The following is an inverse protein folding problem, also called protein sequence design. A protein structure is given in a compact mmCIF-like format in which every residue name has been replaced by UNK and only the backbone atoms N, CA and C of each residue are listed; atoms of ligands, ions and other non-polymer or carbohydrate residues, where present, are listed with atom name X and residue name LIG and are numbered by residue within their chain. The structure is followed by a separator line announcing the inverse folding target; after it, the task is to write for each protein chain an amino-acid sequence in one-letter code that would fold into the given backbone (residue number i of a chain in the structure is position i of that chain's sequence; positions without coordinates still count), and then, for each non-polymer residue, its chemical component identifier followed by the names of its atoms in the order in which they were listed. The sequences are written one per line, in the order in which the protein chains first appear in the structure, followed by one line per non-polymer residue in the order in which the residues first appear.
data_IF_784246232889
#
_entry.id   IF_784246232889
#
_cell.length_a   1.000
_cell.length_b   1.000
_cell.length_c   1.000
_cell.angle_alpha   90.00
_cell.angle_beta   90.00
_cell.angle_gamma   90.00
#
_symmetry.space_group_name_H-M   'P 1'
#
loop_
_entity.id
_entity.type
_entity.pdbx_description
1 polymer ?
#
# COMPACT_ATOMS: atom_id res chain seq x y z
N UNK A 1 -0.44 -18.88 -6.10
CA UNK A 1 0.45 -17.56 -6.43
C UNK A 1 -0.34 -16.64 -5.51
N UNK A 2 -0.02 -15.66 -4.98
CA UNK A 2 -0.26 -14.68 -4.37
C UNK A 2 0.44 -13.65 -4.41
N UNK A 3 -0.74 -12.64 -5.00
CA UNK A 3 -0.21 -11.13 -5.96
C UNK A 3 0.08 -10.43 -4.64
N UNK A 4 -0.22 -10.75 -3.33
CA UNK A 4 -0.32 -10.15 -2.13
C UNK A 4 0.55 -10.50 -1.05
N UNK A 5 1.58 -9.84 -0.61
CA UNK A 5 2.47 -10.48 0.72
C UNK A 5 1.44 -9.53 2.11
N UNK A 6 1.30 -10.73 3.04
CA UNK A 6 0.96 -10.40 4.32
C UNK A 6 1.59 -11.20 5.43
N UNK A 7 2.32 -10.31 6.35
CA UNK A 7 3.09 -10.65 7.26
C UNK A 7 2.71 -9.72 8.13
N UNK A 8 2.23 -10.18 9.68
CA UNK A 8 2.07 -9.23 10.71
C UNK A 8 3.26 -9.26 11.41
N UNK A 9 4.34 -10.63 11.46
CA UNK A 9 5.34 -10.12 12.35
C UNK A 9 6.47 -9.62 11.42
N UNK A 10 6.70 -9.19 10.17
CA UNK A 10 7.49 -8.33 9.31
C UNK A 10 6.72 -7.13 9.23
N UNK A 11 7.71 -6.17 9.85
CA UNK A 11 7.71 -4.92 10.58
C UNK A 11 8.24 -3.86 9.06
N UNK A 12 8.38 -4.75 8.30
CA UNK A 12 8.59 -3.96 6.47
C UNK A 12 7.39 -3.63 6.13
N UNK A 13 7.29 -2.13 5.37
CA UNK A 13 6.29 -1.56 4.66
C UNK A 13 6.10 -1.92 3.43
N UNK A 14 7.27 -2.39 2.98
CA UNK A 14 7.52 -2.52 1.74
C UNK A 14 8.84 -4.09 1.53
N UNK A 15 8.05 -5.07 0.50
CA UNK A 15 8.65 -6.27 0.59
C UNK A 15 9.14 -6.37 -1.20
N UNK A 16 10.18 -6.65 -1.66
CA UNK A 16 10.76 -6.76 -3.03
C UNK A 16 9.89 -7.90 -3.50
N UNK A 17 9.05 -8.24 -4.36
CA UNK A 17 8.03 -8.70 -5.72
C UNK A 17 8.61 -10.68 -5.66
N UNK A 18 8.57 -11.21 -4.94
CA UNK A 18 9.14 -12.51 -5.04
C UNK A 18 9.50 -12.80 -6.67
N UNK A 19 8.75 -12.45 -8.02
CA UNK A 19 8.85 -12.60 -9.05
C UNK A 19 8.28 -11.33 -9.94
N UNK A 20 9.56 -10.92 -10.81
CA UNK A 20 9.83 -9.78 -11.71
C UNK A 20 10.47 -8.76 -10.56
N UNK A 21 10.47 -7.10 -11.18
CA UNK A 21 10.79 -6.39 -10.68
C UNK A 21 10.05 -5.48 -10.04
N UNK A 22 10.46 -4.87 -8.42
CA UNK A 22 9.23 -4.09 -8.43
C UNK A 22 9.00 -4.31 -6.63
N UNK A 23 8.29 -3.39 -6.13
CA UNK A 23 8.31 -3.41 -4.38
C UNK A 23 6.48 -3.94 -4.37
N UNK A 24 5.92 -4.76 -3.62
CA UNK A 24 4.21 -4.88 -2.89
C UNK A 24 4.64 -4.27 -1.24
N UNK A 25 3.43 -4.19 -1.16
CA UNK A 25 3.04 -3.49 0.42
C UNK A 25 3.08 -4.91 1.14
N UNK A 26 3.25 -5.22 2.22
CA UNK A 26 2.94 -5.71 3.22
C UNK A 26 1.41 -5.58 3.97
N UNK A 27 0.88 -6.28 3.81
CA UNK A 27 -0.88 -5.66 4.16
C UNK A 27 -1.10 -6.33 5.12
N UNK A 28 -0.33 -7.54 6.22
CA UNK A 28 -0.08 -7.59 7.51
C UNK A 28 0.16 -6.39 8.17
N UNK A 29 1.00 -5.37 7.44
CA UNK A 29 1.37 -4.32 8.65
C UNK A 29 0.52 -3.10 8.80
N UNK A 30 0.02 -3.00 9.77
CA UNK A 30 -0.79 -1.66 10.00
C UNK A 30 -0.76 -0.22 8.90
N UNK A 31 0.89 -0.12 9.05
CA UNK A 31 1.25 0.89 8.52
C UNK A 31 1.03 1.11 7.83
N UNK A 32 1.64 0.11 6.67
CA UNK A 32 1.56 0.00 5.57
C UNK A 32 -0.15 0.11 5.25
N UNK A 33 -1.37 -0.68 5.74
CA UNK A 33 -2.89 0.20 5.48
C UNK A 33 -2.98 1.62 5.73
N UNK A 34 -2.76 1.75 6.99
CA UNK A 34 -2.64 3.54 6.94
C UNK A 34 -1.84 4.42 5.68
N UNK A 35 -0.48 4.08 5.47
CA UNK A 35 0.05 4.60 4.12
C UNK A 35 -0.78 4.74 3.02
N UNK A 36 -1.74 3.20 2.53
CA UNK A 36 -2.72 3.31 1.56
C UNK A 36 -3.93 4.21 1.80
N UNK A 37 -4.41 3.88 2.91
CA UNK A 37 -5.78 5.13 3.39
C UNK A 37 -4.98 6.51 2.94
N UNK A 38 -4.25 6.70 3.79
CA UNK A 38 -3.69 8.25 3.65
C UNK A 38 -3.33 8.52 2.06
N UNK A 39 -2.80 7.63 1.07
CA UNK A 39 -2.45 7.71 -0.63
C UNK A 39 -4.34 8.24 -1.42
N UNK A 40 -5.00 7.01 -0.66
CA UNK A 40 -6.58 7.01 -1.53
C UNK A 40 -7.51 8.42 -0.72
N UNK A 41 -7.19 8.57 0.38
CA UNK A 41 -7.63 10.04 1.07
C UNK A 41 -6.99 11.08 0.36
N UNK A 42 -5.42 11.37 0.16
CA UNK A 42 -5.32 12.32 -0.29
C UNK A 42 -5.76 12.61 -1.86
N UNK A 43 -5.34 11.43 -2.86
CA UNK A 43 -5.98 11.41 -4.51
C UNK A 43 -7.75 11.84 -4.08
N UNK A 44 -8.46 11.25 -3.42
CA UNK A 44 -9.83 11.85 -3.49
C UNK A 44 -10.13 12.87 -2.99
N UNK A 45 -9.43 13.92 -1.97
CA UNK A 45 -9.32 15.67 -2.16
C UNK A 45 -8.90 16.07 -3.00
N UNK A 46 -8.28 15.97 -3.49
CA UNK A 46 -7.43 16.14 -4.81
C UNK A 46 -8.57 16.32 -6.11
N UNK A 47 -9.17 15.43 -6.49
CA UNK A 47 -10.10 15.12 -6.90
C UNK A 47 -11.45 15.76 -6.72
N UNK A 48 -11.95 15.61 -5.40
CA UNK A 48 -12.90 16.83 -5.11
C UNK A 48 -12.64 17.95 -5.05
N UNK A 49 -11.21 19.05 -4.55
CA UNK A 49 -10.77 19.91 -5.27
C UNK A 49 -10.70 20.52 -6.73
N UNK A 50 -11.06 19.48 -7.17
CA UNK A 50 -10.19 20.39 -8.93
C UNK A 50 -11.71 19.96 -9.28
N UNK A 51 -12.83 19.16 -8.76
CA UNK A 51 -14.23 19.39 -9.49
C UNK A 51 -14.95 20.49 -9.30
N UNK A 52 -14.91 21.44 -8.70
CA UNK A 52 -14.52 22.46 -8.43
C UNK A 52 -14.70 24.14 -9.77
#
# INVERSE_FOLDING_TARGET
MALFYINREDHALLVPRRFGLGWTLNFGNPSAAMLLASVVALISLLIIRFRG
#
